data_IF_740037141130
#
_entry.id   IF_740037141130
#
_cell.length_a   1.000
_cell.length_b   1.000
_cell.length_c   1.000
_cell.angle_alpha   90.00
_cell.angle_beta   90.00
_cell.angle_gamma   90.00
#
_symmetry.space_group_name_H-M   'P 1'
#
loop_
_entity.id
_entity.type
_entity.pdbx_description
1 polymer ?
#
# COMPACT_ATOMS: atom_id res chain seq x y z
N UNK A 1 -12.40 -3.41 -19.37
CA UNK A 1 -13.91 -3.18 -19.69
C UNK A 1 -14.31 -4.02 -18.20
N UNK A 2 -13.07 -4.66 -17.38
CA UNK A 2 -13.46 -5.80 -16.39
C UNK A 2 -14.13 -4.51 -15.38
N UNK A 3 -13.35 -3.18 -14.82
CA UNK A 3 -13.73 -2.57 -14.11
C UNK A 3 -15.16 -2.06 -14.41
N UNK A 4 -15.76 -2.59 -15.11
CA UNK A 4 -17.14 -1.71 -15.62
C UNK A 4 -18.37 -2.81 -15.56
N UNK A 5 -17.57 -4.04 -16.00
CA UNK A 5 -18.22 -4.93 -15.44
C UNK A 5 -18.66 -5.74 -13.83
N UNK A 6 -17.08 -4.84 -13.07
CA UNK A 6 -17.60 -5.25 -12.08
C UNK A 6 -18.09 -4.11 -11.57
N UNK A 7 -18.63 -2.95 -11.60
CA UNK A 7 -19.51 -1.75 -11.36
C UNK A 7 -20.68 -2.33 -11.68
N UNK A 8 -21.18 -3.17 -12.75
CA UNK A 8 -22.37 -3.70 -13.29
C UNK A 8 -22.82 -4.54 -11.84
N UNK A 9 -21.35 -6.11 -11.80
CA UNK A 9 -21.43 -6.96 -10.62
C UNK A 9 -22.32 -6.28 -9.40
N UNK A 10 -21.55 -5.55 -8.77
CA UNK A 10 -22.02 -4.67 -7.45
C UNK A 10 -22.91 -4.26 -7.15
N UNK A 11 -23.34 -3.40 -8.23
CA UNK A 11 -24.95 -2.64 -8.15
C UNK A 11 -25.79 -4.13 -8.46
N UNK A 12 -25.83 -5.04 -9.00
CA UNK A 12 -27.16 -6.28 -9.24
C UNK A 12 -26.70 -7.53 -8.16
N UNK A 13 -25.73 -8.15 -8.39
CA UNK A 13 -25.39 -9.13 -7.63
C UNK A 13 -24.91 -9.04 -6.11
N UNK A 14 -25.12 -9.97 -4.99
CA UNK A 14 -24.80 -9.78 -3.64
C UNK A 14 -24.37 -11.43 -3.37
N UNK A 15 -23.81 -11.25 -2.02
CA UNK A 15 -23.30 -12.53 -1.71
C UNK A 15 -22.66 -13.54 -2.56
N UNK A 16 -22.84 -14.62 -2.57
CA UNK A 16 -22.15 -15.45 -2.93
C UNK A 16 -21.44 -15.40 -4.57
N UNK A 17 -22.93 -14.76 -5.34
CA UNK A 17 -22.56 -14.55 -6.81
C UNK A 17 -21.54 -13.06 -6.82
N UNK A 18 -21.79 -12.45 -6.47
CA UNK A 18 -20.55 -11.30 -6.18
C UNK A 18 -19.28 -11.62 -5.52
N UNK A 19 -18.99 -12.32 -4.92
CA UNK A 19 -17.94 -12.96 -4.94
C UNK A 19 -17.07 -14.05 -5.47
N UNK A 20 -17.94 -14.39 -6.45
CA UNK A 20 -17.15 -15.02 -7.32
C UNK A 20 -17.24 -14.54 -8.35
N UNK A 21 -17.89 -13.33 -8.75
CA UNK A 21 -17.15 -12.65 -9.88
C UNK A 21 -16.10 -11.43 -9.06
N UNK A 22 -15.61 -11.27 -7.74
CA UNK A 22 -14.39 -10.96 -6.98
C UNK A 22 -12.87 -11.75 -7.51
N UNK A 23 -13.35 -13.25 -7.41
CA UNK A 23 -12.26 -14.27 -7.37
C UNK A 23 -12.16 -14.63 -9.06
N UNK A 24 -12.90 -14.47 -9.62
CA UNK A 24 -12.95 -14.35 -11.36
C UNK A 24 -11.83 -13.17 -11.41
N UNK A 25 -12.05 -12.27 -10.92
CA UNK A 25 -11.62 -10.46 -11.47
C UNK A 25 -10.53 -10.39 -10.35
N UNK A 26 -9.70 -10.72 -9.41
CA UNK A 26 -8.66 -11.21 -9.03
C UNK A 26 -8.01 -11.97 -9.67
N UNK A 27 -8.22 -12.96 -10.30
CA UNK A 27 -7.06 -14.15 -10.95
C UNK A 27 -6.49 -13.64 -12.57
N UNK A 28 -7.67 -12.43 -12.90
CA UNK A 28 -6.71 -11.53 -14.36
C UNK A 28 -5.55 -11.15 -14.36
N UNK A 29 -5.16 -10.46 -14.55
CA UNK A 29 -4.09 -9.62 -15.20
C UNK A 29 -4.34 -8.17 -14.63
N UNK A 30 -5.54 -7.67 -14.77
CA UNK A 30 -5.56 -6.74 -13.87
C UNK A 30 -6.05 -6.97 -12.54
N UNK A 31 -6.42 -7.67 -12.25
CA UNK A 31 -7.11 -7.70 -10.63
C UNK A 31 -5.53 -7.96 -10.04
N UNK A 32 -4.48 -9.07 -10.49
CA UNK A 32 -3.32 -9.46 -9.88
C UNK A 32 -2.44 -7.75 -9.76
N UNK A 33 -2.46 -6.90 -10.86
CA UNK A 33 -1.88 -5.81 -10.77
C UNK A 33 -2.13 -5.01 -9.87
N UNK A 34 -3.80 -4.60 -9.54
CA UNK A 34 -4.38 -3.97 -9.07
C UNK A 34 -4.11 -4.12 -6.93
N UNK A 35 -3.67 -5.51 -7.13
CA UNK A 35 -3.10 -6.03 -5.69
C UNK A 35 -1.79 -5.86 -5.35
N UNK A 36 -0.69 -5.71 -6.16
CA UNK A 36 0.00 -5.97 -6.24
C UNK A 36 0.68 -3.85 -6.00
N UNK A 37 0.01 -3.17 -6.63
CA UNK A 37 0.00 -2.06 -6.67
C UNK A 37 -0.67 -1.65 -4.83
N UNK A 38 -1.83 -2.28 -4.60
CA UNK A 38 -1.69 -2.38 -2.99
C UNK A 38 -0.82 -2.43 -2.10
N UNK A 39 -0.29 -3.36 -2.11
CA UNK A 39 0.49 -4.20 -1.55
C UNK A 39 1.91 -3.17 -1.64
N UNK A 40 2.58 -2.66 -2.66
CA UNK A 40 3.43 -1.79 -2.39
C UNK A 40 3.16 -0.15 -1.76
N UNK A 41 2.18 -0.01 -2.23
CA UNK A 41 1.40 1.47 -1.61
C UNK A 41 1.60 1.37 0.02
N UNK A 42 0.73 -0.13 0.13
CA UNK A 42 0.52 -0.48 1.78
C UNK A 42 2.16 -0.81 2.86
N UNK A 43 3.03 -1.33 1.81
CA UNK A 43 4.55 -1.38 2.17
C UNK A 43 5.01 0.28 2.36
N UNK A 44 4.76 0.79 1.07
CA UNK A 44 5.60 2.41 1.10
C UNK A 44 5.02 2.88 2.87
N UNK A 45 3.50 3.21 2.53
CA UNK A 45 2.79 4.07 3.93
C UNK A 45 3.37 3.52 5.42
N UNK A 46 3.56 1.93 5.70
CA UNK A 46 3.98 1.51 6.41
C UNK A 46 5.57 1.81 7.14
N UNK A 47 6.34 2.11 6.15
CA UNK A 47 7.84 2.29 6.09
C UNK A 47 7.94 3.68 6.56
N UNK A 48 6.63 4.43 5.96
CA UNK A 48 6.97 6.06 6.62
C UNK A 48 6.53 6.42 7.72
N UNK A 49 5.03 5.18 8.40
CA UNK A 49 4.92 5.52 9.40
C UNK A 49 5.81 4.93 10.58
N UNK A 50 7.07 3.98 10.07
CA UNK A 50 8.04 3.13 10.76
C UNK A 50 9.00 4.16 11.34
N UNK A 51 9.25 4.73 9.76
CA UNK A 51 10.65 6.07 10.32
C UNK A 51 10.16 7.10 10.68
N UNK A 52 8.62 7.86 10.67
CA UNK A 52 8.44 8.59 12.06
C UNK A 52 8.09 8.58 13.20
N UNK A 53 8.03 6.91 13.43
CA UNK A 53 7.97 6.33 14.77
C UNK A 53 9.36 6.57 15.19
N UNK A 54 10.08 5.94 14.49
CA UNK A 54 11.81 6.10 15.32
C UNK A 54 12.50 7.47 14.78
N UNK A 55 11.91 8.54 14.33
CA UNK A 55 12.26 9.94 14.38
C UNK A 55 11.83 10.37 16.16
N UNK A 56 10.52 10.17 16.20
CA UNK A 56 9.79 10.49 17.46
C UNK A 56 10.87 9.73 18.56
N UNK A 57 11.01 8.42 18.34
CA UNK A 57 12.02 7.88 19.40
C UNK A 57 13.08 8.43 19.85
N UNK A 58 13.60 9.72 19.03
CA UNK A 58 14.81 9.94 18.91
C UNK A 58 16.03 9.05 18.19
N UNK A 59 15.73 8.14 17.50
CA UNK A 59 17.00 7.67 16.67
C UNK A 59 17.63 8.14 15.52
N UNK A 60 18.95 8.11 15.52
CA UNK A 60 19.21 8.55 14.36
C UNK A 60 19.05 8.59 13.02
N UNK A 61 19.53 8.76 12.03
CA UNK A 61 19.34 8.75 10.21
C UNK A 61 19.92 7.68 9.75
N UNK A 62 21.11 7.18 10.24
CA UNK A 62 21.79 6.16 9.61
C UNK A 62 21.20 4.88 10.42
N UNK A 63 21.08 4.31 11.80
CA UNK A 63 20.24 3.48 12.45
C UNK A 63 18.49 3.16 11.64
N UNK A 64 17.93 4.77 11.38
CA UNK A 64 16.92 4.21 10.45
C UNK A 64 16.92 3.83 9.24
N UNK A 65 18.14 3.90 8.54
CA UNK A 65 18.50 3.95 7.40
C UNK A 65 18.54 2.08 6.89
N UNK A 66 19.54 1.71 8.19
CA UNK A 66 19.66 0.37 8.27
C UNK A 66 18.18 -0.73 8.55
N UNK A 67 17.33 0.19 9.45
CA UNK A 67 16.39 -0.75 9.85
C UNK A 67 14.90 -0.70 8.05
N UNK A 68 15.34 -0.10 7.55
CA UNK A 68 13.93 0.46 6.61
C UNK A 68 14.81 0.70 4.84
N UNK A 69 15.96 0.53 4.83
CA UNK A 69 16.50 0.73 3.55
C UNK A 69 16.04 1.78 2.85
N UNK A 70 15.51 3.04 3.38
CA UNK A 70 15.38 3.97 3.09
C UNK A 70 16.53 4.83 2.87
N UNK A 71 16.70 5.49 1.53
CA UNK A 71 17.92 6.47 1.58
C UNK A 71 17.56 7.96 2.77
N UNK A 72 18.91 8.53 3.22
CA UNK A 72 18.85 9.03 3.94
C UNK A 72 18.30 10.50 4.00
N UNK A 73 18.64 10.98 2.79
CA UNK A 73 17.63 12.50 1.99
C UNK A 73 16.34 12.32 2.86
N UNK A 74 15.66 10.77 2.63
CA UNK A 74 14.25 10.72 2.67
C UNK A 74 13.87 11.19 3.87
N UNK A 75 14.88 10.37 4.91
CA UNK A 75 14.68 10.22 5.93
C UNK A 75 14.58 11.53 7.05
N UNK A 76 15.75 12.43 6.16
CA UNK A 76 16.07 14.04 6.75
C UNK A 76 14.44 14.38 6.24
N UNK A 77 14.08 14.67 4.99
CA UNK A 77 12.91 15.74 4.90
C UNK A 77 12.05 14.88 5.17
N UNK A 78 11.83 14.04 6.21
CA UNK A 78 10.72 13.14 6.81
C UNK A 78 10.86 13.80 8.29
N UNK A 79 12.17 13.91 9.15
CA UNK A 79 12.39 14.50 10.09
C UNK A 79 11.95 16.04 10.34
N UNK A 80 12.68 16.63 9.06
CA UNK A 80 12.36 18.67 8.88
C UNK A 80 10.64 18.44 9.13
N UNK A 81 10.14 17.21 8.30
CA UNK A 81 8.66 17.58 8.38
C UNK A 81 8.02 17.42 9.41
N UNK A 82 8.54 16.83 9.96
CA UNK A 82 7.77 16.22 12.00
C UNK A 82 7.77 17.21 13.28
N UNK A 83 9.52 18.25 12.67
CA UNK A 83 9.74 19.12 13.62
C UNK A 83 8.79 20.37 13.40
#
# INVERSE_FOLDING_TARGET
MESILYAFANKFLSGKDLEKVKEELKMTELGKSLIEEGIEKGIKEKTLDVVKKAIKKGLDNETIKELTDLDIEKIQLIREAIE
#
